data_IF_780477464847
#
_entry.id   IF_780477464847
#
_cell.length_a   1.000
_cell.length_b   1.000
_cell.length_c   1.000
_cell.angle_alpha   90.00
_cell.angle_beta   90.00
_cell.angle_gamma   90.00
#
_symmetry.space_group_name_H-M   'P 1'
#
loop_
_entity.id
_entity.type
_entity.pdbx_description
1 polymer ?
#
# COMPACT_ATOMS: atom_id res chain seq x y z
N UNK A 1 23.94 57.40 -62.07
CA UNK A 1 22.30 57.73 -61.09
C UNK A 1 21.60 56.46 -60.36
N UNK A 2 21.53 56.74 -59.56
CA UNK A 2 20.64 55.67 -58.38
C UNK A 2 21.01 53.89 -58.62
N UNK A 3 21.33 54.28 -57.83
CA UNK A 3 21.54 52.74 -56.50
C UNK A 3 20.34 51.92 -56.22
N UNK A 4 19.89 51.11 -55.86
CA UNK A 4 19.30 50.47 -54.60
C UNK A 4 19.35 49.00 -54.97
N UNK A 5 19.82 48.12 -53.76
CA UNK A 5 19.42 47.14 -53.11
C UNK A 5 17.97 46.46 -53.18
N UNK A 6 18.06 44.62 -53.38
CA UNK A 6 16.97 44.58 -53.35
C UNK A 6 17.64 43.39 -52.70
N UNK A 7 17.06 42.63 -50.87
CA UNK A 7 17.15 42.07 -50.27
C UNK A 7 17.15 40.34 -50.62
N UNK A 8 18.14 39.37 -49.94
CA UNK A 8 17.97 37.86 -50.54
C UNK A 8 16.85 37.56 -49.75
N UNK A 9 15.48 37.04 -49.71
CA UNK A 9 14.50 36.31 -49.23
C UNK A 9 14.71 35.11 -48.66
N UNK A 10 15.33 35.30 -47.56
CA UNK A 10 15.70 33.65 -47.05
C UNK A 10 14.29 33.54 -45.70
N UNK A 11 13.30 32.69 -46.27
CA UNK A 11 12.26 32.53 -45.13
C UNK A 11 12.36 30.98 -44.42
N UNK A 12 13.46 30.98 -43.26
CA UNK A 12 13.55 30.26 -42.56
C UNK A 12 12.27 29.88 -41.54
N UNK A 13 11.49 28.98 -42.06
CA UNK A 13 10.37 28.34 -41.13
C UNK A 13 10.78 28.10 -39.82
N UNK A 14 10.61 28.49 -38.49
CA UNK A 14 10.47 27.88 -37.44
C UNK A 14 8.90 27.20 -37.21
N UNK A 15 10.22 25.81 -37.41
CA UNK A 15 8.81 24.57 -36.95
C UNK A 15 9.15 24.78 -35.43
N UNK A 16 8.13 25.35 -34.84
CA UNK A 16 7.66 25.48 -33.20
C UNK A 16 7.37 23.82 -32.97
N UNK A 17 8.21 22.94 -32.19
CA UNK A 17 7.81 22.05 -31.97
C UNK A 17 7.28 22.53 -30.68
N UNK A 18 6.04 22.67 -30.51
CA UNK A 18 4.50 22.23 -29.55
C UNK A 18 5.33 20.48 -28.93
N UNK A 19 6.06 20.63 -27.99
CA UNK A 19 5.94 19.63 -27.14
C UNK A 19 4.82 19.45 -26.44
N UNK A 20 4.10 19.21 -26.56
CA UNK A 20 2.23 18.66 -25.94
C UNK A 20 3.02 17.69 -25.04
N UNK A 21 3.07 18.28 -23.42
CA UNK A 21 3.79 17.11 -22.56
C UNK A 21 1.83 16.82 -22.02
N UNK A 22 1.58 15.87 -22.69
CA UNK A 22 0.11 15.46 -22.00
C UNK A 22 0.43 15.17 -20.48
N UNK A 23 -0.39 15.61 -19.74
CA UNK A 23 -0.75 15.43 -18.24
C UNK A 23 -0.92 13.46 -17.76
N UNK A 24 0.42 13.25 -17.59
CA UNK A 24 0.68 11.76 -17.17
C UNK A 24 -0.80 11.67 -16.14
N UNK A 25 -1.55 10.84 -16.19
CA UNK A 25 -2.76 10.82 -15.64
C UNK A 25 -2.21 10.08 -14.02
N UNK A 26 -2.09 11.01 -13.10
CA UNK A 26 -1.66 10.54 -11.98
C UNK A 26 -2.75 10.35 -11.20
N UNK A 27 -2.65 8.79 -11.51
CA UNK A 27 -3.69 8.38 -10.26
C UNK A 27 -3.30 8.57 -8.41
N UNK A 28 -4.03 9.41 -8.38
CA UNK A 28 -4.48 9.70 -6.70
C UNK A 28 -4.25 7.86 -6.03
N UNK A 29 -2.73 8.00 -5.40
CA UNK A 29 -2.50 7.34 -4.42
C UNK A 29 -3.72 7.68 -2.91
N UNK A 30 -4.45 6.31 -2.99
CA UNK A 30 -5.44 6.27 -2.02
C UNK A 30 -4.29 6.81 -0.63
N UNK A 31 -4.38 7.95 0.15
CA UNK A 31 -4.28 7.58 0.69
C UNK A 31 -4.54 7.29 2.44
N UNK A 32 -4.44 6.87 3.50
CA UNK A 32 -5.15 6.63 4.29
C UNK A 32 -6.19 7.10 4.86
N UNK A 33 -7.37 5.73 4.77
CA UNK A 33 -9.01 6.45 4.73
C UNK A 33 -9.30 6.66 6.45
N UNK A 34 -10.41 7.16 6.43
CA UNK A 34 -10.93 8.37 7.83
C UNK A 34 -11.60 7.66 8.18
N UNK A 35 -11.52 7.18 9.77
CA UNK A 35 -12.14 6.28 11.14
C UNK A 35 -13.35 7.88 10.94
N UNK A 36 -15.00 7.25 10.12
CA UNK A 36 -15.57 8.60 11.11
C UNK A 36 -16.19 8.29 12.21
N UNK A 37 -16.42 6.88 12.53
CA UNK A 37 -17.68 7.01 13.83
C UNK A 37 -16.60 5.42 14.43
N UNK A 38 -15.21 6.07 15.09
CA UNK A 38 -14.56 5.17 15.58
C UNK A 38 -14.12 5.65 17.23
N UNK A 39 -14.06 4.82 18.28
CA UNK A 39 -13.70 4.65 19.31
C UNK A 39 -12.18 5.60 19.73
N UNK A 40 -11.82 5.83 20.69
CA UNK A 40 -10.92 6.88 21.10
C UNK A 40 -9.24 5.89 20.15
N UNK A 41 -9.66 4.57 20.41
CA UNK A 41 -8.26 3.74 20.13
C UNK A 41 -8.53 3.37 18.45
N UNK A 42 -9.38 4.24 17.81
CA UNK A 42 -9.62 3.96 16.06
C UNK A 42 -8.29 4.27 15.65
N UNK A 43 -7.08 4.03 15.63
CA UNK A 43 -6.23 4.57 14.56
C UNK A 43 -5.85 4.46 13.16
N UNK A 44 -6.40 5.15 12.54
CA UNK A 44 -6.36 4.58 10.74
C UNK A 44 -4.78 4.63 10.27
N UNK A 45 -4.26 3.47 10.09
CA UNK A 45 -3.11 3.29 9.87
C UNK A 45 -2.87 3.46 7.66
N UNK A 46 -1.75 3.55 7.69
CA UNK A 46 -1.46 3.94 6.64
C UNK A 46 -0.89 2.86 5.50
N UNK A 47 -1.09 2.75 4.28
CA UNK A 47 -1.40 1.56 3.47
C UNK A 47 -1.22 2.42 1.74
N UNK A 48 -0.81 1.49 1.13
CA UNK A 48 -0.66 2.19 -0.60
C UNK A 48 -1.20 0.65 -1.03
N UNK A 49 -1.48 0.47 -2.56
CA UNK A 49 -1.81 -0.46 -3.02
C UNK A 49 -0.99 0.31 -4.56
N UNK A 50 -0.74 -0.83 -5.46
CA UNK A 50 -0.03 -0.74 -6.85
C UNK A 50 -1.34 -0.04 -7.72
N UNK A 51 -2.52 -0.99 -7.47
CA UNK A 51 -3.61 -0.74 -8.44
C UNK A 51 -4.93 -0.23 -7.82
N UNK A 52 -5.42 -0.64 -6.82
CA UNK A 52 -6.75 -0.13 -6.23
C UNK A 52 -8.11 -0.41 -7.02
N UNK A 53 -7.85 -0.88 -8.32
CA UNK A 53 -9.02 -1.33 -8.78
C UNK A 53 -9.72 -2.79 -8.50
N UNK A 54 -11.24 -2.45 -8.50
CA UNK A 54 -12.16 -4.18 -7.84
C UNK A 54 -11.57 -4.60 -9.15
N UNK A 55 -11.98 -6.13 -8.49
CA UNK A 55 -11.73 -7.13 -9.71
C UNK A 55 -11.00 -7.67 -10.32
N UNK A 56 -9.64 -7.06 -10.15
CA UNK A 56 -8.09 -7.32 -10.33
C UNK A 56 -7.40 -7.39 -9.37
N UNK A 57 -5.89 -8.32 -9.99
CA UNK A 57 -4.66 -8.30 -9.16
C UNK A 57 -3.92 -7.07 -8.58
N UNK A 58 -4.20 -6.95 -7.05
CA UNK A 58 -3.14 -6.26 -6.79
C UNK A 58 -2.19 -6.31 -5.57
N UNK A 59 -0.87 -5.16 -5.07
CA UNK A 59 -0.79 -5.54 -4.33
C UNK A 59 -0.61 -4.58 -3.38
N UNK A 60 -0.74 -4.75 -1.94
CA UNK A 60 -1.34 -4.01 -0.75
C UNK A 60 -0.08 -3.91 0.22
N UNK A 61 0.48 -2.44 0.03
CA UNK A 61 1.21 -2.29 1.28
C UNK A 61 0.88 -2.10 2.92
N UNK A 62 0.51 -2.52 3.44
CA UNK A 62 0.23 -2.42 5.04
C UNK A 62 0.75 -1.74 6.28
N UNK A 63 0.82 -0.42 6.74
CA UNK A 63 1.82 -0.01 7.35
C UNK A 63 1.82 -0.56 9.09
N UNK A 64 2.48 -1.27 9.53
CA UNK A 64 2.55 -1.79 11.09
C UNK A 64 3.69 -0.43 11.68
N UNK A 65 2.76 0.15 12.50
CA UNK A 65 3.22 1.18 13.48
C UNK A 65 4.52 1.00 14.22
N UNK A 66 5.61 1.52 14.39
CA UNK A 66 6.42 0.87 15.27
C UNK A 66 6.17 0.72 17.15
N UNK A 67 6.66 -0.46 17.85
CA UNK A 67 6.20 -0.92 18.84
C UNK A 67 6.93 -0.75 19.73
N UNK A 68 6.84 -0.62 20.74
CA UNK A 68 7.42 0.15 21.87
C UNK A 68 8.21 -1.61 22.52
N UNK A 69 7.80 -2.36 22.18
CA UNK A 69 8.18 -4.19 22.53
C UNK A 69 8.46 -4.82 21.24
N UNK A 70 8.75 -6.11 21.55
CA UNK A 70 9.17 -7.23 20.30
C UNK A 70 8.36 -7.35 19.43
N UNK A 71 8.15 -7.66 18.19
CA UNK A 71 6.92 -8.14 17.39
C UNK A 71 7.05 -9.76 17.48
N UNK A 72 6.23 -10.76 17.37
CA UNK A 72 6.32 -12.00 17.14
C UNK A 72 5.33 -12.40 16.20
N UNK A 73 4.34 -11.54 15.93
CA UNK A 73 3.45 -11.81 15.27
C UNK A 73 2.18 -10.80 14.36
N UNK A 74 1.84 -11.01 13.42
CA UNK A 74 1.22 -9.49 13.12
C UNK A 74 0.14 -10.63 12.40
N UNK A 75 -1.06 -10.06 12.78
CA UNK A 75 -2.50 -10.79 12.66
C UNK A 75 -3.14 -9.34 11.72
N UNK A 76 -4.03 -10.00 10.68
CA UNK A 76 -4.55 -9.14 10.26
C UNK A 76 -6.04 -9.93 10.06
N UNK A 77 -7.05 -8.82 10.01
CA UNK A 77 -8.57 -9.32 10.07
C UNK A 77 -9.42 -8.68 9.15
N UNK A 78 -10.33 -9.21 8.15
CA UNK A 78 -11.15 -8.10 7.66
C UNK A 78 -12.16 -8.47 7.08
N UNK A 79 -13.08 -7.51 6.54
CA UNK A 79 -14.63 -7.64 6.88
C UNK A 79 -15.04 -8.48 6.10
N UNK A 80 -16.24 -9.42 6.33
CA UNK A 80 -17.36 -10.37 5.88
C UNK A 80 -17.42 -9.99 4.38
N UNK A 81 -17.80 -8.57 4.16
CA UNK A 81 -18.06 -8.48 2.58
C UNK A 81 -16.93 -8.16 1.32
N UNK A 82 -15.79 -8.41 2.07
CA UNK A 82 -14.48 -8.71 1.24
C UNK A 82 -14.53 -10.05 0.54
N UNK A 83 -15.12 -10.21 -0.07
CA UNK A 83 -14.87 -11.59 -1.27
C UNK A 83 -13.68 -11.76 -1.64
N UNK A 84 -12.32 -11.02 -1.45
CA UNK A 84 -11.56 -11.46 -2.93
C UNK A 84 -10.55 -12.41 -2.09
N UNK A 85 -8.87 -12.81 -2.78
CA UNK A 85 -8.29 -13.68 -1.88
C UNK A 85 -7.07 -13.50 -1.55
N UNK A 86 -6.14 -14.11 -0.85
CA UNK A 86 -4.65 -13.75 -0.63
C UNK A 86 -4.03 -15.05 -1.23
N UNK A 87 -2.89 -14.71 -1.61
CA UNK A 87 -1.43 -15.84 -1.94
C UNK A 87 -0.57 -15.69 -0.56
N UNK A 88 -0.72 -16.82 0.08
CA UNK A 88 0.38 -17.02 1.08
C UNK A 88 1.81 -16.86 0.92
N UNK A 89 1.58 -17.46 -0.44
CA UNK A 89 3.62 -17.65 -0.77
C UNK A 89 4.03 -16.27 -1.35
N UNK A 90 3.34 -15.61 -1.52
CA UNK A 90 3.85 -13.98 -1.92
C UNK A 90 3.57 -12.99 -0.73
N UNK A 91 3.03 -13.45 0.19
CA UNK A 91 2.75 -12.24 1.45
C UNK A 91 4.39 -12.08 2.08
N UNK A 92 4.85 -10.95 2.70
CA UNK A 92 5.98 -10.45 2.94
C UNK A 92 6.17 -9.36 4.29
N UNK A 93 7.55 -9.92 5.17
CA UNK A 93 7.38 -8.46 5.73
C UNK A 93 8.71 -7.90 5.74
N UNK A 94 8.35 -5.89 5.15
CA UNK A 94 9.60 -5.45 5.17
C UNK A 94 9.23 -4.06 5.77
N UNK A 95 10.64 -4.09 6.23
CA UNK A 95 11.45 -3.06 7.44
C UNK A 95 11.45 -2.14 6.76
N UNK A 96 10.49 -0.93 6.37
CA UNK A 96 10.17 0.44 6.17
C UNK A 96 8.86 1.50 6.34
N UNK A 97 9.05 2.42 6.66
CA UNK A 97 8.15 3.83 6.48
C UNK A 97 7.27 3.31 5.30
N UNK A 98 7.85 3.97 4.41
CA UNK A 98 7.55 3.91 3.17
C UNK A 98 6.44 3.14 2.78
N UNK A 99 5.97 3.52 1.49
CA UNK A 99 4.99 2.33 1.05
C UNK A 99 5.79 1.54 -0.17
N UNK A 100 7.18 2.00 0.01
CA UNK A 100 7.55 0.87 -1.87
C UNK A 100 9.22 1.08 -0.97
N UNK A 101 10.17 -0.33 -1.15
CA UNK A 101 11.34 -0.53 -0.78
C UNK A 101 11.39 -1.13 0.67
N UNK A 102 12.32 -1.07 1.25
CA UNK A 102 12.98 -1.52 2.41
C UNK A 102 13.28 -3.21 2.33
N UNK A 103 14.04 -3.31 3.36
CA UNK A 103 14.43 -5.01 3.25
C UNK A 103 13.73 -5.76 4.01
N UNK A 104 13.81 -6.70 3.22
CA UNK A 104 12.84 -8.05 3.18
C UNK A 104 12.89 -9.11 4.65
N UNK A 105 11.84 -9.53 5.61
CA UNK A 105 12.54 -10.00 6.87
C UNK A 105 12.94 -11.59 6.03
N UNK A 106 13.17 -12.67 6.94
CA UNK A 106 12.58 -13.68 6.48
C UNK A 106 11.33 -13.98 7.85
N UNK A 107 10.14 -14.84 7.07
CA UNK A 107 9.22 -15.43 7.56
C UNK A 107 9.31 -16.81 7.77
N UNK A 108 8.62 -17.07 9.33
CA UNK A 108 8.62 -18.99 9.15
C UNK A 108 7.25 -19.27 8.34
N UNK A 109 6.09 -18.15 8.73
CA UNK A 109 5.21 -19.06 7.92
C UNK A 109 4.29 -17.74 7.87
N UNK A 110 3.53 -17.74 6.76
CA UNK A 110 1.84 -16.62 6.68
C UNK A 110 0.68 -17.88 6.38
N UNK A 111 -0.31 -17.46 6.93
CA UNK A 111 -1.37 -18.73 6.87
C UNK A 111 -2.56 -17.55 6.25
N UNK A 112 -3.73 -17.75 5.84
CA UNK A 112 -5.02 -17.22 6.06
C UNK A 112 -5.72 -18.40 5.76
N UNK A 113 -6.89 -17.82 7.36
CA UNK A 113 -7.72 -18.42 7.37
C UNK A 113 -9.37 -18.05 6.69
N UNK A 114 -9.59 -18.12 5.87
CA UNK A 114 -11.06 -17.85 5.30
C UNK A 114 -12.13 -17.49 6.25
N UNK A 115 -12.42 -18.82 7.21
CA UNK A 115 -13.45 -18.42 7.89
C UNK A 115 -13.65 -17.81 9.04
N UNK A 116 -12.17 -17.63 9.59
CA UNK A 116 -11.81 -16.60 10.76
C UNK A 116 -11.81 -15.48 10.30
N UNK A 117 -11.45 -14.78 8.78
CA UNK A 117 -11.52 -14.06 7.89
C UNK A 117 -10.22 -13.38 8.81
N UNK A 118 -9.17 -14.05 8.24
CA UNK A 118 -7.65 -13.71 9.39
C UNK A 118 -7.01 -14.09 8.54
N UNK A 119 -5.57 -13.52 8.23
CA UNK A 119 -4.33 -13.59 7.90
C UNK A 119 -3.63 -13.58 9.11
N UNK A 120 -2.45 -14.46 9.19
CA UNK A 120 -1.58 -14.39 10.23
C UNK A 120 0.06 -14.67 9.44
N UNK A 121 1.01 -13.57 10.00
CA UNK A 121 2.50 -13.52 9.79
C UNK A 121 3.43 -13.92 10.59
N UNK A 122 4.07 -14.81 10.54
CA UNK A 122 5.06 -15.02 11.62
C UNK A 122 6.41 -15.03 11.38
N UNK A 123 7.25 -13.97 12.06
CA UNK A 123 8.56 -14.05 11.20
C UNK A 123 9.75 -15.00 12.05
N UNK A 124 10.60 -15.08 11.25
CA UNK A 124 11.43 -15.93 11.67
C UNK A 124 12.25 -15.76 12.86
N UNK A 125 12.40 -14.48 13.50
CA UNK A 125 13.01 -13.81 14.22
C UNK A 125 12.38 -12.91 14.80
N UNK A 126 11.63 -13.25 16.52
CA UNK A 126 11.31 -11.46 16.58
C UNK A 126 11.51 -9.87 16.34
N UNK A 127 10.85 -9.41 15.98
CA UNK A 127 10.93 -7.99 14.78
C UNK A 127 11.38 -7.09 16.61
N UNK A 128 12.66 -6.73 15.83
CA UNK A 128 13.24 -5.63 17.28
C UNK A 128 12.29 -4.25 17.51
N UNK A 129 11.97 -3.55 18.66
CA UNK A 129 11.08 -2.75 19.20
C UNK A 129 11.55 -1.61 18.39
N UNK A 130 10.62 -0.54 18.13
CA UNK A 130 10.70 0.68 17.40
C UNK A 130 11.01 0.43 16.13
N UNK A 131 10.66 -0.57 15.36
CA UNK A 131 10.91 -0.70 13.85
C UNK A 131 9.91 -0.52 13.32
N UNK A 132 9.86 0.15 12.13
CA UNK A 132 8.94 0.49 11.42
C UNK A 132 8.82 -0.57 10.09
N UNK A 133 7.52 -1.07 10.11
CA UNK A 133 6.96 -2.01 8.88
C UNK A 133 6.06 -2.09 8.34
N UNK A 134 6.20 -2.84 7.08
CA UNK A 134 5.23 -2.76 5.95
C UNK A 134 4.80 -4.63 5.87
N UNK A 135 3.22 -4.89 6.22
CA UNK A 135 3.07 -6.49 5.23
C UNK A 135 2.74 -6.00 4.24
N UNK A 136 3.14 -6.70 3.44
CA UNK A 136 3.22 -6.80 1.52
C UNK A 136 2.31 -8.01 1.51
N UNK A 137 1.04 -7.71 0.91
CA UNK A 137 0.30 -8.91 0.44
C UNK A 137 0.38 -8.60 -1.23
N UNK A 138 1.10 -9.68 -2.04
CA UNK A 138 1.17 -9.82 -3.67
C UNK A 138 0.29 -10.42 -3.78
N UNK A 139 -0.25 -10.24 -5.29
CA UNK A 139 -1.19 -10.99 -5.71
C UNK A 139 -2.85 -11.28 -4.99
N UNK A 140 -2.93 -10.24 -4.42
CA UNK A 140 -4.45 -10.08 -3.94
C UNK A 140 -5.61 -9.74 -5.05
N UNK A 141 -6.10 -11.23 -4.76
CA UNK A 141 -7.00 -10.83 -5.53
C UNK A 141 -8.66 -9.55 -5.18
N UNK A 142 -8.22 -8.35 -5.64
CA UNK A 142 -9.14 -7.67 -5.07
C UNK A 142 -10.77 -8.03 -5.37
N UNK A 143 -11.84 -7.93 -4.51
CA UNK A 143 -13.32 -7.69 -4.29
C UNK A 143 -14.30 -7.85 -5.78
N UNK A 144 -15.25 -7.94 -5.96
CA UNK A 144 -15.77 -7.81 -7.22
C UNK A 144 -16.14 -6.11 -7.15
N UNK A 145 -16.75 -5.71 -6.05
CA UNK A 145 -17.21 -4.14 -5.94
C UNK A 145 -15.90 -2.93 -5.39
N UNK A 146 -16.21 -2.31 -5.89
CA UNK A 146 -15.65 -1.07 -5.18
C UNK A 146 -15.98 -0.34 -4.06
N UNK A 147 -15.34 -0.04 -3.46
CA UNK A 147 -15.71 0.66 -1.96
C UNK A 147 -14.37 0.79 -0.63
N UNK A 148 -15.26 0.82 0.38
CA UNK A 148 -14.18 0.76 1.98
C UNK A 148 -14.44 -0.15 2.54
N UNK A 149 -13.06 -1.12 2.93
CA UNK A 149 -12.48 -2.42 3.25
C UNK A 149 -11.66 -1.93 4.54
N UNK A 150 -12.20 -2.56 5.62
CA UNK A 150 -11.43 -2.18 6.92
C UNK A 150 -10.83 -3.39 7.62
N UNK A 151 -9.72 -3.09 7.28
CA UNK A 151 -8.72 -4.19 7.61
C UNK A 151 -8.32 -4.40 9.32
N UNK A 152 -8.31 -4.94 10.06
CA UNK A 152 -7.81 -4.47 11.38
C UNK A 152 -6.34 -5.24 12.03
N UNK A 153 -5.45 -4.79 12.33
CA UNK A 153 -4.38 -5.09 12.80
C UNK A 153 -4.52 -5.20 14.04
N UNK A 154 -3.45 -6.49 14.55
CA UNK A 154 -2.71 -6.80 15.85
C UNK A 154 -1.46 -7.51 15.90
N UNK A 155 -1.03 -7.47 16.53
CA UNK A 155 0.49 -7.76 16.65
C UNK A 155 0.34 -8.51 18.18
N UNK A 156 1.31 -9.74 18.20
CA UNK A 156 1.56 -10.27 19.47
C UNK A 156 2.75 -9.99 19.59
N UNK A 157 3.43 -9.66 21.19
CA UNK A 157 4.57 -9.62 21.71
C UNK A 157 5.18 -10.61 21.99
N UNK A 158 6.41 -10.94 21.73
CA UNK A 158 7.82 -11.71 21.91
C UNK A 158 7.04 -11.98 23.59
N UNK A 159 7.41 -11.03 24.67
CA UNK A 159 7.60 -11.33 25.69
C UNK A 159 6.04 -12.05 26.76
N UNK A 160 4.89 -11.38 26.22
CA UNK A 160 3.87 -11.94 26.46
C UNK A 160 2.83 -12.28 25.40
N UNK A 161 2.18 -13.53 25.24
CA UNK A 161 1.07 -13.81 24.14
C UNK A 161 0.18 -13.46 24.37
N UNK A 162 -0.17 -11.74 24.55
CA UNK A 162 -1.19 -10.88 24.29
C UNK A 162 -1.61 -10.40 22.89
N UNK A 163 -2.54 -10.58 22.02
CA UNK A 163 -2.17 -9.39 20.88
C UNK A 163 -2.76 -8.27 21.46
N UNK A 164 -1.97 -7.71 21.02
CA UNK A 164 -2.09 -5.69 21.15
C UNK A 164 -2.92 -5.03 19.51
N UNK A 165 -4.31 -5.06 19.79
CA UNK A 165 -4.60 -3.60 18.67
C UNK A 165 -3.67 -2.57 18.10
N UNK A 166 -3.18 -2.11 17.50
CA UNK A 166 -2.52 -1.42 16.79
C UNK A 166 -3.31 -0.48 15.59
N UNK A 167 -4.56 -0.79 15.44
CA UNK A 167 -5.29 0.27 14.54
C UNK A 167 -5.99 -0.76 12.58
N UNK A 168 -6.30 -0.12 11.97
CA UNK A 168 -7.12 -0.50 11.13
C UNK A 168 -6.81 0.05 9.82
N UNK A 169 -6.42 -0.39 9.15
CA UNK A 169 -6.18 0.00 7.38
C UNK A 169 -7.48 -0.12 6.72
N UNK A 170 -8.05 1.63 6.34
CA UNK A 170 -9.50 1.87 5.74
C UNK A 170 -8.83 1.56 4.21
N UNK A 171 -8.92 0.21 3.69
CA UNK A 171 -8.61 0.08 2.24
C UNK A 171 -9.95 0.74 1.02
N UNK A 172 -9.72 1.56 0.23
CA UNK A 172 -10.34 2.34 -0.66
C UNK A 172 -9.81 1.52 -2.23
N UNK A 173 -11.15 1.24 -2.66
CA UNK A 173 -11.11 -0.02 -3.64
C UNK A 173 -12.17 0.87 -4.69
N UNK A 174 -11.54 1.10 -6.25
CA UNK A 174 -12.54 1.85 -7.10
C UNK A 174 -13.04 0.66 -8.11
#
# INVERSE_FOLDING_TARGET
MKIHMIKKLGIASCLAIACVVAPTAVRAQANAGFILFGGVKDSALDYCLDNGTSSRNDRYYLEVKPQSFKVSEVIITYPDHFNGSFDTNDIKLRVTGQCRGGKDLEIESATWDRENRRITVIPKEAIPAKTALRVVLSNVRNPDYGGFYQFDGRVLRADVPVPVYIGSWVITLD
#
